data_IF_711843868495
#
_entry.id   IF_711843868495
#
_cell.length_a   1.000
_cell.length_b   1.000
_cell.length_c   1.000
_cell.angle_alpha   90.00
_cell.angle_beta   90.00
_cell.angle_gamma   90.00
#
_symmetry.space_group_name_H-M   'P 1'
#
loop_
_entity.id
_entity.type
_entity.pdbx_description
1 polymer ?
#
# COMPACT_ATOMS: atom_id res chain seq x y z
N UNK A 1 11.32 4.57 -9.82
CA UNK A 1 11.45 3.06 -10.42
C UNK A 1 10.00 2.86 -10.50
N UNK A 2 10.01 1.80 -10.82
CA UNK A 2 8.16 1.04 -11.10
C UNK A 2 8.08 0.93 -9.61
N UNK A 3 8.86 0.24 -8.89
CA UNK A 3 8.26 0.08 -7.36
C UNK A 3 7.72 1.27 -6.76
N UNK A 4 8.40 2.27 -7.04
CA UNK A 4 8.03 3.52 -6.24
C UNK A 4 6.69 4.32 -6.77
N UNK A 5 6.60 4.51 -7.85
CA UNK A 5 5.44 4.14 -8.72
C UNK A 5 4.08 3.50 -7.85
N UNK A 6 4.29 2.14 -7.99
CA UNK A 6 3.57 1.48 -7.37
C UNK A 6 3.26 1.56 -6.19
N UNK A 7 4.24 1.85 -5.11
CA UNK A 7 3.86 3.00 -3.58
C UNK A 7 2.82 4.08 -4.00
N UNK A 8 3.41 4.65 -4.57
CA UNK A 8 3.07 5.75 -4.33
C UNK A 8 0.99 5.77 -5.04
N UNK A 9 0.74 4.92 -5.74
CA UNK A 9 -0.35 4.69 -6.10
C UNK A 9 -1.31 3.83 -5.09
N UNK A 10 -0.50 3.33 -4.23
CA UNK A 10 -1.05 2.41 -3.06
C UNK A 10 -1.21 3.00 -2.00
N UNK A 11 -0.25 4.37 -1.76
CA UNK A 11 -0.80 5.14 -0.82
C UNK A 11 -1.71 6.27 -1.02
N UNK A 12 -1.96 5.94 -2.15
CA UNK A 12 -3.17 7.30 -2.57
C UNK A 12 -4.86 6.56 -2.52
N UNK A 13 -4.53 4.95 -2.79
CA UNK A 13 -5.73 4.47 -2.60
C UNK A 13 -6.05 3.89 -1.24
N UNK A 14 -4.97 3.96 -0.43
CA UNK A 14 -5.12 3.65 1.34
C UNK A 14 -5.64 5.08 1.85
N UNK A 15 -5.38 6.26 1.01
CA UNK A 15 -6.27 7.04 1.82
C UNK A 15 -7.25 7.92 1.40
N UNK A 16 -7.75 7.27 -0.03
CA UNK A 16 -8.82 7.81 -0.40
C UNK A 16 -9.66 6.50 -0.72
N UNK A 17 -9.69 5.60 -0.29
CA UNK A 17 -10.76 4.14 -0.30
C UNK A 17 -10.26 3.55 1.11
N UNK A 18 -11.60 2.36 0.99
CA UNK A 18 -11.58 1.72 2.21
C UNK A 18 -11.14 0.20 1.54
N UNK A 19 -10.20 -0.16 0.77
CA UNK A 19 -10.39 -1.12 -0.10
C UNK A 19 -8.97 -1.65 0.66
N UNK A 20 -9.21 -2.98 0.71
CA UNK A 20 -8.40 -4.24 1.75
C UNK A 20 -6.90 -3.99 0.77
N UNK A 21 -5.98 -4.39 1.90
CA UNK A 21 -4.50 -4.67 2.00
C UNK A 21 -4.23 -5.55 0.46
N UNK A 22 -5.14 -6.61 0.68
CA UNK A 22 -4.64 -7.37 -0.85
C UNK A 22 -5.29 -7.12 -2.06
N UNK A 23 -6.27 -6.31 -2.03
CA UNK A 23 -6.88 -5.68 -3.02
C UNK A 23 -5.86 -4.48 -3.51
N UNK A 24 -5.84 -3.28 -2.94
CA UNK A 24 -4.31 -2.70 -3.22
C UNK A 24 -3.48 -3.50 -3.54
N UNK A 25 -3.25 -4.54 -3.26
CA UNK A 25 -1.52 -5.10 -3.73
C UNK A 25 -1.71 -5.51 -4.86
N UNK A 26 -3.16 -5.95 -5.49
CA UNK A 26 -3.42 -6.76 -6.65
C UNK A 26 -3.56 -5.54 -7.96
N UNK A 27 -4.71 -4.40 -7.49
CA UNK A 27 -4.33 -2.80 -8.27
C UNK A 27 -3.44 -2.29 -8.68
N UNK A 28 -2.15 -2.31 -7.86
CA UNK A 28 -1.36 -1.68 -8.10
C UNK A 28 0.14 -3.09 -8.83
N UNK A 29 -0.41 -3.89 -9.11
CA UNK A 29 0.54 -4.70 -9.51
C UNK A 29 1.33 -6.24 -8.66
N UNK A 30 0.82 -5.68 -7.47
CA UNK A 30 2.26 -6.99 -6.48
C UNK A 30 1.17 -8.00 -6.82
N UNK A 31 2.09 -9.26 -6.87
CA UNK A 31 1.44 -10.92 -7.09
C UNK A 31 0.97 -11.37 -5.94
N UNK A 32 1.79 -10.75 -4.61
CA UNK A 32 1.88 -11.38 -3.49
C UNK A 32 1.70 -10.05 -2.59
N UNK A 33 0.15 -9.82 -1.95
CA UNK A 33 0.14 -8.88 -0.94
C UNK A 33 0.83 -8.83 0.44
N UNK A 34 1.49 -9.98 0.61
CA UNK A 34 2.62 -10.38 1.94
C UNK A 34 3.80 -9.39 1.27
N UNK A 35 4.19 -9.39 0.07
CA UNK A 35 5.69 -9.07 -0.06
C UNK A 35 5.06 -7.76 -0.56
N UNK A 36 3.66 -7.05 -0.86
CA UNK A 36 3.42 -5.95 -1.07
C UNK A 36 3.71 -5.16 0.87
N UNK A 37 3.25 -5.66 1.30
CA UNK A 37 3.13 -4.92 2.77
C UNK A 37 4.82 -4.91 3.25
N UNK A 38 5.72 -5.73 2.97
CA UNK A 38 6.92 -6.13 3.17
C UNK A 38 7.17 -4.38 2.63
N UNK A 39 7.59 -4.73 1.41
CA UNK A 39 8.03 -3.13 0.47
C UNK A 39 7.29 -2.22 0.86
N UNK A 40 5.90 -2.02 1.46
CA UNK A 40 5.55 -0.77 1.94
C UNK A 40 6.24 -0.30 3.51
N UNK A 41 6.08 -1.28 3.62
CA UNK A 41 6.95 -0.60 5.16
C UNK A 41 8.10 -0.22 4.97
N UNK A 42 9.18 -0.93 4.47
CA UNK A 42 10.90 -0.51 3.59
C UNK A 42 10.73 0.80 2.99
N UNK A 43 9.82 1.42 2.69
CA UNK A 43 9.68 2.68 1.69
C UNK A 43 8.91 3.75 2.05
N UNK A 44 8.42 3.24 3.44
CA UNK A 44 6.82 4.48 4.19
C UNK A 44 7.53 4.62 5.54
N UNK A 45 7.84 3.06 6.16
CA UNK A 45 8.35 3.14 7.66
C UNK A 45 7.14 2.40 8.23
N UNK A 46 6.05 2.25 7.68
CA UNK A 46 4.87 1.62 8.20
C UNK A 46 3.94 0.59 7.47
N UNK A 47 3.59 -0.31 7.97
CA UNK A 47 2.98 -1.32 7.08
C UNK A 47 1.47 -0.51 6.14
N UNK A 48 1.19 -0.91 5.45
CA UNK A 48 -0.28 -0.42 4.96
C UNK A 48 -1.62 -0.30 5.70
N UNK A 49 -1.41 -1.08 6.46
CA UNK A 49 -2.87 -0.87 7.68
C UNK A 49 -2.21 -0.15 8.69
N UNK A 50 -1.29 0.23 9.13
CA UNK A 50 -0.78 1.35 10.13
C UNK A 50 -1.36 2.65 9.55
N UNK A 51 -0.74 2.52 7.57
CA UNK A 51 -0.65 3.54 7.07
C UNK A 51 -2.36 4.14 7.00
N UNK A 52 -3.10 3.18 6.84
CA UNK A 52 -4.43 3.67 6.32
C UNK A 52 -5.04 4.49 7.50
N UNK A 53 -4.81 3.60 9.03
CA UNK A 53 -5.66 3.65 10.38
C UNK A 53 -5.16 4.71 10.38
N UNK A 54 -3.67 5.73 10.36
CA UNK A 54 -3.52 7.13 10.52
C UNK A 54 -3.99 8.10 9.75
N UNK A 55 -3.82 7.53 8.14
CA UNK A 55 -4.59 8.87 7.28
C UNK A 55 -6.15 9.05 7.09
N UNK A 56 -6.39 7.71 7.41
CA UNK A 56 -7.98 7.46 7.14
C UNK A 56 -8.85 8.01 8.66
N UNK A 57 -9.55 8.88 8.61
CA UNK A 57 -10.18 9.09 9.89
C UNK A 57 -11.77 9.51 9.86
#
# INVERSE_FOLDING_TARGET
SLTRIRMEKARELLENTTMKNYEIAEKVGFADPHYFGISFKKMTGCTPTEYAREKRK
#
